data_IF_847821604222
#
_entry.id   IF_847821604222
#
_cell.length_a   1.000
_cell.length_b   1.000
_cell.length_c   1.000
_cell.angle_alpha   90.00
_cell.angle_beta   90.00
_cell.angle_gamma   90.00
#
_symmetry.space_group_name_H-M   'P 1'
#
loop_
_entity.id
_entity.type
_entity.pdbx_description
1 polymer ?
#
# COMPACT_ATOMS: atom_id res chain seq x y z
N UNK A 1 -17.31 -2.05 5.46
CA UNK A 1 -16.27 -2.94 5.25
C UNK A 1 -17.31 -4.16 5.17
N UNK A 2 -18.14 -4.80 5.81
CA UNK A 2 -19.60 -5.99 5.69
C UNK A 2 -19.95 -5.91 4.24
N UNK A 3 -20.85 -4.65 3.85
CA UNK A 3 -20.89 -4.25 2.43
C UNK A 3 -19.53 -4.95 1.81
N UNK A 4 -18.48 -4.72 2.06
CA UNK A 4 -17.60 -4.98 1.27
C UNK A 4 -17.18 -5.89 1.06
N UNK A 5 -16.88 -7.08 1.82
CA UNK A 5 -16.86 -8.01 2.52
C UNK A 5 -18.20 -9.00 1.47
N UNK A 6 -18.95 -9.12 2.07
CA UNK A 6 -20.69 -9.39 1.35
C UNK A 6 -20.34 -9.25 -0.65
N UNK A 7 -19.58 -8.33 -0.60
CA UNK A 7 -19.65 -8.06 -2.14
C UNK A 7 -18.48 -9.24 -2.52
N UNK A 8 -17.47 -8.86 -1.71
CA UNK A 8 -16.48 -10.20 -2.48
C UNK A 8 -17.26 -11.63 -2.13
N UNK A 9 -17.45 -11.78 -1.19
CA UNK A 9 -18.02 -13.56 -1.10
C UNK A 9 -18.98 -14.11 -1.95
N UNK A 10 -19.88 -12.70 -2.87
CA UNK A 10 -20.72 -13.08 -4.11
C UNK A 10 -20.04 -13.62 -5.32
N UNK A 11 -18.97 -13.55 -5.54
CA UNK A 11 -18.21 -13.61 -6.44
C UNK A 11 -17.95 -15.67 -6.26
N UNK A 12 -18.03 -16.64 -7.35
CA UNK A 12 -17.63 -17.67 -7.30
C UNK A 12 -16.03 -17.68 -7.19
N UNK A 13 -15.28 -16.49 -7.31
CA UNK A 13 -13.21 -16.45 -7.01
C UNK A 13 -12.88 -16.91 -5.59
N UNK A 14 -12.29 -17.52 -5.19
CA UNK A 14 -11.57 -16.93 -4.00
C UNK A 14 -11.20 -15.75 -3.75
N UNK A 15 -11.36 -15.18 -2.84
CA UNK A 15 -10.77 -13.68 -2.57
C UNK A 15 -9.42 -13.54 -2.24
N UNK A 16 -9.13 -12.16 -3.84
CA UNK A 16 -7.60 -11.98 -4.13
C UNK A 16 -6.81 -11.45 -2.74
N UNK A 17 -5.56 -11.51 -2.64
CA UNK A 17 -4.59 -11.05 -1.35
C UNK A 17 -4.66 -9.63 -1.38
N UNK A 18 -5.35 -8.30 -2.03
CA UNK A 18 -5.63 -7.44 -2.11
C UNK A 18 -6.45 -6.77 -1.10
N UNK A 19 -7.62 -7.85 -1.33
CA UNK A 19 -9.20 -7.93 -0.96
C UNK A 19 -9.13 -8.54 0.75
N UNK A 20 -8.25 -9.06 1.06
CA UNK A 20 -7.79 -9.40 2.38
C UNK A 20 -7.13 -8.58 3.29
N UNK A 21 -5.99 -8.18 2.70
CA UNK A 21 -5.43 -6.71 2.74
C UNK A 21 -6.31 -5.30 3.51
N UNK A 22 -7.52 -4.86 2.70
CA UNK A 22 -8.18 -3.91 2.75
C UNK A 22 -9.32 -4.18 3.84
N UNK A 23 -9.54 -6.17 3.74
CA UNK A 23 -10.57 -6.01 4.87
C UNK A 23 -10.14 -5.76 6.49
N UNK A 24 -9.00 -6.45 6.14
CA UNK A 24 -7.78 -6.02 7.50
C UNK A 24 -7.35 -4.81 7.74
N UNK A 25 -6.92 -3.70 6.72
CA UNK A 25 -6.73 -2.33 6.60
C UNK A 25 -8.57 -1.32 7.71
N UNK A 26 -9.38 -1.80 6.99
CA UNK A 26 -10.56 -1.50 7.52
C UNK A 26 -10.70 -2.34 8.54
N UNK A 27 -10.64 -3.36 9.20
CA UNK A 27 -10.59 -3.83 10.25
C UNK A 27 -10.02 -3.25 11.48
N UNK A 28 -8.40 -2.53 11.29
CA UNK A 28 -7.58 -2.09 11.86
C UNK A 28 -8.17 -0.60 12.10
N UNK A 29 -8.89 0.34 11.03
CA UNK A 29 -9.25 1.68 11.76
C UNK A 29 -10.53 1.15 12.20
N UNK A 30 -11.68 0.43 12.29
CA UNK A 30 -12.61 0.31 12.96
C UNK A 30 -12.28 0.08 14.49
N UNK A 31 -11.17 -0.95 14.65
CA UNK A 31 -10.54 -0.70 15.95
C UNK A 31 -9.78 0.34 16.41
N UNK A 32 -9.34 1.31 15.64
CA UNK A 32 -9.07 2.46 16.14
C UNK A 32 -9.57 3.67 16.30
N UNK A 33 -11.35 3.67 15.74
CA UNK A 33 -11.78 4.75 15.86
C UNK A 33 -13.11 3.83 17.04
N UNK A 34 -13.12 3.09 17.46
CA UNK A 34 -14.16 2.06 18.56
C UNK A 34 -13.63 3.20 19.85
N UNK A 35 -15.31 3.65 20.21
CA UNK A 35 -14.93 4.41 21.14
C UNK A 35 -14.72 4.38 22.83
N UNK A 36 -13.97 3.45 22.90
CA UNK A 36 -13.56 2.98 23.98
C UNK A 36 -13.17 3.83 25.61
N UNK A 37 -12.58 4.63 25.38
CA UNK A 37 -12.43 6.40 25.95
C UNK A 37 -13.72 6.21 26.72
N UNK A 38 -14.96 5.92 26.14
CA UNK A 38 -16.39 6.47 27.10
C UNK A 38 -16.19 5.67 28.25
N UNK A 39 -15.70 4.38 27.89
CA UNK A 39 -15.79 3.45 29.23
C UNK A 39 -14.92 4.10 30.34
N UNK A 40 -14.05 5.21 30.05
CA UNK A 40 -13.00 5.95 31.66
C UNK A 40 -14.35 6.67 32.12
N UNK A 41 -15.54 7.23 31.57
CA UNK A 41 -16.53 7.90 32.75
C UNK A 41 -16.99 7.02 33.66
N UNK A 42 -17.10 5.87 33.26
CA UNK A 42 -18.22 4.78 34.43
C UNK A 42 -16.42 3.88 34.97
N UNK A 43 -15.82 3.60 34.51
CA UNK A 43 -14.41 2.65 35.19
C UNK A 43 -13.11 3.13 35.36
N UNK A 44 -12.70 3.64 36.07
CA UNK A 44 -10.70 4.01 36.10
C UNK A 44 -10.02 2.80 35.32
N UNK A 45 -9.40 3.78 34.35
CA UNK A 45 -8.64 2.69 33.38
C UNK A 45 -7.74 3.39 33.09
N UNK A 46 -6.48 3.30 34.07
CA UNK A 46 -4.91 3.56 33.98
C UNK A 46 -4.68 3.72 32.47
N UNK A 47 -4.64 2.42 31.99
CA UNK A 47 -4.23 1.84 30.46
C UNK A 47 -4.25 2.73 29.49
N UNK A 48 -5.67 3.28 29.82
CA UNK A 48 -6.25 3.88 28.17
C UNK A 48 -5.03 4.69 27.16
N UNK A 49 -4.06 5.06 28.04
CA UNK A 49 -2.92 6.04 27.18
C UNK A 49 -2.12 5.10 26.30
N UNK A 50 -1.48 4.14 26.78
CA UNK A 50 -1.26 2.61 25.95
C UNK A 50 -1.47 2.28 25.15
N UNK A 51 -3.05 1.69 25.58
CA UNK A 51 -4.17 1.11 24.66
C UNK A 51 -4.26 1.81 23.44
N UNK A 52 -4.47 3.46 23.76
CA UNK A 52 -4.59 3.92 22.47
C UNK A 52 -3.25 4.25 21.53
N UNK A 53 -1.69 3.90 22.01
CA UNK A 53 -1.02 4.29 21.22
C UNK A 53 -0.51 2.53 20.69
N UNK A 54 -1.30 1.29 21.39
CA UNK A 54 -0.84 -0.13 20.70
C UNK A 54 -2.05 0.05 19.51
N UNK A 55 -3.06 0.83 19.84
CA UNK A 55 -4.26 0.87 18.38
C UNK A 55 -3.91 1.51 17.16
N UNK A 56 -3.09 2.48 17.76
CA UNK A 56 -2.39 3.49 16.26
C UNK A 56 -1.45 2.47 15.86
N UNK A 57 -0.32 1.70 16.84
CA UNK A 57 0.45 1.05 16.47
C UNK A 57 0.09 -0.18 15.21
N UNK A 58 -1.36 -0.15 15.90
CA UNK A 58 -1.58 -1.64 14.86
C UNK A 58 -2.11 -1.10 13.55
N UNK A 59 -2.66 0.00 13.69
CA UNK A 59 -3.28 0.81 12.23
C UNK A 59 -1.78 0.50 11.54
N UNK A 60 -1.09 1.76 11.83
CA UNK A 60 -0.17 1.97 10.81
C UNK A 60 0.92 0.79 10.47
N UNK A 61 0.85 -0.16 11.57
CA UNK A 61 1.51 -1.31 10.83
C UNK A 61 0.91 -1.80 9.57
N UNK A 62 -0.44 -2.14 9.85
CA UNK A 62 -1.23 -2.79 8.87
C UNK A 62 -1.63 -1.62 7.27
N UNK A 63 -1.44 -0.45 7.53
CA UNK A 63 -1.25 0.32 6.88
C UNK A 63 -0.05 0.66 5.80
N UNK A 64 1.64 0.24 6.55
CA UNK A 64 2.26 -0.01 5.96
C UNK A 64 2.89 -1.23 5.20
N UNK A 65 1.69 -1.93 5.93
CA UNK A 65 1.99 -3.82 5.21
C UNK A 65 1.24 -3.72 3.85
N UNK A 66 -0.21 -2.80 3.67
CA UNK A 66 -1.20 -2.52 2.50
C UNK A 66 -0.63 -2.05 1.34
N UNK A 67 0.54 -0.81 1.94
CA UNK A 67 1.29 -0.16 0.83
C UNK A 67 2.08 -1.16 -0.18
N UNK A 68 3.27 -1.71 0.96
CA UNK A 68 4.15 -3.05 0.50
C UNK A 68 3.06 -3.66 -0.59
N UNK A 69 2.35 -4.56 0.04
CA UNK A 69 1.91 -5.61 -1.19
C UNK A 69 1.14 -5.02 -1.93
N UNK A 70 0.23 -3.47 -1.83
CA UNK A 70 -0.50 -3.24 -3.30
C UNK A 70 0.64 -2.68 -3.85
N UNK A 71 1.78 -1.88 -4.26
CA UNK A 71 2.71 -1.41 -4.90
C UNK A 71 3.11 -2.82 -5.47
N UNK A 72 3.36 -3.95 -4.68
CA UNK A 72 3.84 -5.62 -4.71
C UNK A 72 3.09 -5.87 -5.71
N UNK A 73 1.49 -6.17 -5.76
CA UNK A 73 0.37 -6.68 -6.60
C UNK A 73 0.84 -5.88 -7.98
N UNK A 74 0.73 -4.99 -7.97
CA UNK A 74 0.37 -4.17 -9.42
C UNK A 74 2.22 -4.02 -9.92
N UNK A 75 2.61 -4.49 -9.73
CA UNK A 75 4.33 -4.97 -10.19
C UNK A 75 4.15 -5.94 -10.98
N UNK A 76 3.66 -7.14 -9.69
CA UNK A 76 3.32 -8.54 -10.24
C UNK A 76 2.33 -8.95 -11.24
N UNK A 77 1.11 -8.47 -11.29
CA UNK A 77 0.11 -8.59 -12.27
C UNK A 77 0.89 -9.13 -13.74
N UNK A 78 2.40 -8.57 -14.01
CA UNK A 78 2.58 -8.31 -15.26
C UNK A 78 3.99 -9.82 -15.72
N UNK A 79 3.98 -10.74 -14.62
CA UNK A 79 5.53 -11.65 -14.66
C UNK A 79 4.72 -13.02 -14.58
N UNK A 80 3.63 -13.26 -14.01
CA UNK A 80 3.06 -14.51 -13.17
C UNK A 80 2.00 -14.95 -13.12
N UNK A 81 1.00 -15.33 -13.28
CA UNK A 81 0.00 -16.34 -13.56
C UNK A 81 -0.23 -17.11 -12.13
N UNK A 82 0.82 -16.84 -11.36
CA UNK A 82 0.62 -17.82 -10.02
C UNK A 82 -0.36 -17.18 -8.83
N UNK A 83 -0.98 -17.82 -7.80
CA UNK A 83 -1.60 -16.97 -6.72
C UNK A 83 -0.86 -16.35 -5.93
N UNK A 84 -0.66 -15.28 -5.57
CA UNK A 84 0.04 -14.40 -5.12
C UNK A 84 0.26 -14.73 -3.52
N UNK A 85 0.88 -15.18 -2.59
CA UNK A 85 1.18 -15.35 -1.61
C UNK A 85 1.65 -14.12 -0.27
N UNK A 86 1.33 -14.24 0.88
CA UNK A 86 1.95 -13.30 1.56
C UNK A 86 3.57 -13.84 1.90
N UNK A 87 4.09 -15.05 1.76
CA UNK A 87 5.18 -15.94 1.69
C UNK A 87 6.33 -14.82 0.45
N UNK A 88 5.59 -14.51 -0.42
CA UNK A 88 6.51 -13.71 -1.22
C UNK A 88 7.15 -12.35 -0.74
N UNK A 89 6.04 -11.80 -0.01
CA UNK A 89 6.16 -10.37 0.77
C UNK A 89 6.99 -10.43 1.91
N UNK A 90 7.59 -11.86 2.78
CA UNK A 90 7.57 -11.97 3.75
C UNK A 90 9.05 -11.28 4.20
N UNK A 91 10.32 -11.28 3.75
CA UNK A 91 10.83 -10.70 3.59
C UNK A 91 10.92 -9.06 3.86
N UNK A 92 10.44 -8.33 3.41
CA UNK A 92 9.50 -6.74 3.16
C UNK A 92 9.00 -6.65 4.45
N UNK A 93 7.81 -7.65 4.51
CA UNK A 93 6.85 -7.35 5.65
C UNK A 93 7.86 -7.42 6.89
N UNK A 94 8.84 -8.60 7.11
CA UNK A 94 9.74 -8.56 8.81
C UNK A 94 10.47 -7.44 8.68
N UNK A 95 10.70 -6.17 7.97
CA UNK A 95 11.09 -4.78 8.19
C UNK A 95 10.25 -4.40 8.71
N UNK A 96 8.60 -4.30 8.59
CA UNK A 96 7.76 -3.38 9.14
C UNK A 96 7.68 -3.85 10.09
N UNK A 97 7.25 -5.30 10.75
CA UNK A 97 7.67 -6.11 11.83
C UNK A 97 8.53 -5.90 12.62
N UNK A 98 9.65 -5.92 12.59
CA UNK A 98 10.71 -5.65 13.43
C UNK A 98 10.57 -4.06 13.84
N UNK A 99 10.54 -3.45 12.85
CA UNK A 99 10.28 -1.62 13.18
C UNK A 99 8.86 -1.91 14.50
N UNK A 100 7.88 -2.47 13.68
CA UNK A 100 6.75 -2.03 14.74
C UNK A 100 6.93 -2.85 16.70
N UNK A 101 7.56 -3.82 16.20
CA UNK A 101 7.49 -5.03 17.63
C UNK A 101 9.19 -4.13 18.16
N UNK A 102 9.93 -3.07 17.80
CA UNK A 102 11.07 -2.45 18.74
C UNK A 102 10.12 -1.27 19.46
N UNK A 103 9.29 -0.63 18.58
CA UNK A 103 8.61 0.42 19.30
C UNK A 103 7.72 -0.05 20.45
N UNK A 104 6.84 -1.17 20.06
CA UNK A 104 6.07 -1.75 20.91
C UNK A 104 6.59 -2.34 22.18
N UNK A 105 7.79 -2.85 22.16
CA UNK A 105 8.86 -3.12 23.48
C UNK A 105 9.27 -1.51 23.83
N UNK A 106 9.71 -0.52 23.46
CA UNK A 106 9.86 0.42 23.78
C UNK A 106 8.64 1.45 24.46
N UNK A 107 7.19 1.08 24.44
CA UNK A 107 6.39 1.60 24.68
C UNK A 107 6.00 0.99 25.87
N UNK A 108 6.14 -0.16 25.85
CA UNK A 108 5.88 -1.20 27.07
C UNK A 108 6.61 -1.09 27.86
N UNK A 109 8.42 -0.90 27.62
CA UNK A 109 9.17 -0.33 28.91
C UNK A 109 9.25 1.25 29.47
N UNK A 110 8.19 2.35 29.21
CA UNK A 110 8.36 3.66 29.36
C UNK A 110 6.09 3.59 29.76
N UNK A 111 5.87 3.61 29.02
CA UNK A 111 4.44 3.30 29.44
C UNK A 111 4.08 2.51 30.11
N UNK A 112 4.51 1.10 30.10
CA UNK A 112 3.71 0.23 30.47
C UNK A 112 4.30 0.11 32.13
N UNK A 113 5.42 1.01 32.17
CA UNK A 113 5.71 0.95 33.74
C UNK A 113 5.07 1.72 34.60
N UNK A 114 4.45 3.16 33.73
CA UNK A 114 4.18 3.55 34.33
C UNK A 114 2.53 3.38 35.29
N UNK A 115 1.98 2.63 34.70
CA UNK A 115 1.06 1.82 35.65
C UNK A 115 0.88 1.81 36.88
N UNK A 116 2.22 1.25 37.25
CA UNK A 116 2.32 0.95 38.52
C UNK A 116 3.66 2.33 38.93
N UNK A 117 4.16 3.11 38.14
CA UNK A 117 4.77 4.07 38.96
C UNK A 117 4.71 4.89 37.92
N UNK A 118 3.99 6.39 37.89
CA UNK A 118 3.75 7.27 37.45
C UNK A 118 5.04 8.12 37.10
N UNK A 119 5.84 8.18 38.11
CA UNK A 119 7.11 9.43 38.10
C UNK A 119 8.27 8.25 37.13
N UNK A 120 7.99 6.84 37.13
CA UNK A 120 8.89 6.49 36.46
C UNK A 120 9.52 6.97 34.81
N UNK A 121 10.80 6.94 34.20
CA UNK A 121 11.24 7.12 33.45
C UNK A 121 12.49 6.90 32.46
N UNK A 122 12.42 5.86 31.48
CA UNK A 122 13.13 4.39 31.23
C UNK A 122 14.48 5.75 31.29
N UNK A 123 14.76 7.38 30.43
CA UNK A 123 15.78 8.00 30.58
C UNK A 123 16.76 7.97 31.86
N UNK A 124 16.15 7.88 33.12
CA UNK A 124 16.93 8.51 34.00
C UNK A 124 18.05 7.38 34.50
N UNK A 125 17.74 5.94 34.14
CA UNK A 125 18.59 5.16 34.13
C UNK A 125 19.63 5.24 33.22
N UNK A 126 21.19 4.92 33.34
CA UNK A 126 21.72 4.55 32.30
C UNK A 126 21.96 3.17 31.30
N UNK A 127 21.55 2.39 32.04
CA UNK A 127 20.74 1.10 31.51
C UNK A 127 19.59 1.07 30.59
N UNK A 128 18.04 1.54 31.37
CA UNK A 128 16.87 2.43 30.26
C UNK A 128 17.60 3.29 29.20
N UNK A 129 18.07 4.00 29.33
CA UNK A 129 18.91 5.25 28.19
C UNK A 129 19.02 4.07 27.13
N UNK A 130 20.11 3.35 27.06
CA UNK A 130 20.75 2.32 26.48
C UNK A 130 19.80 1.40 25.72
N UNK A 131 18.74 0.77 26.35
CA UNK A 131 17.87 -0.08 25.86
C UNK A 131 16.82 0.47 25.11
N UNK A 132 16.34 1.57 25.52
CA UNK A 132 15.74 3.14 24.65
C UNK A 132 16.04 3.00 23.19
N UNK A 133 17.30 3.97 23.26
CA UNK A 133 17.86 4.46 22.09
C UNK A 133 18.33 3.18 21.33
N UNK A 134 18.82 1.86 21.58
CA UNK A 134 18.51 0.74 20.79
C UNK A 134 17.19 0.44 20.05
N UNK A 135 15.90 -0.06 20.81
CA UNK A 135 15.09 0.42 20.34
C UNK A 135 14.19 1.27 19.22
N UNK A 136 14.67 2.59 19.52
CA UNK A 136 14.26 4.25 18.58
C UNK A 136 15.54 3.90 17.59
N UNK A 137 16.55 3.55 17.58
CA UNK A 137 17.30 3.24 16.61
C UNK A 137 16.68 2.02 15.34
N UNK A 138 16.67 1.29 16.30
CA UNK A 138 16.33 -0.29 15.04
C UNK A 138 14.86 -0.13 14.40
N UNK A 139 13.88 0.48 15.42
CA UNK A 139 12.70 1.40 14.38
C UNK A 139 12.85 1.86 13.42
N UNK A 140 14.22 3.28 13.73
CA UNK A 140 14.37 4.09 12.83
C UNK A 140 15.51 3.60 11.59
N UNK A 141 15.86 2.57 11.63
CA UNK A 141 16.83 1.83 10.78
C UNK A 141 15.75 1.09 9.92
N UNK A 142 14.97 0.47 10.62
CA UNK A 142 13.97 -0.43 10.26
C UNK A 142 12.41 0.42 8.75
N UNK A 143 12.13 1.65 9.34
CA UNK A 143 11.53 2.61 8.79
C UNK A 143 12.32 3.22 7.72
N UNK A 144 13.36 3.60 7.68
CA UNK A 144 14.67 3.82 6.42
C UNK A 144 14.49 2.70 5.61
N UNK A 145 15.11 1.45 5.79
CA UNK A 145 15.07 0.04 4.81
C UNK A 145 13.66 0.01 4.54
N UNK A 146 12.33 -0.01 5.18
CA UNK A 146 11.04 0.17 3.97
C UNK A 146 10.78 1.44 2.94
N UNK A 147 11.15 2.49 3.68
CA UNK A 147 11.09 4.03 3.02
C UNK A 147 11.34 3.42 1.52
N UNK A 148 13.29 3.44 1.53
CA UNK A 148 13.88 3.08 0.14
C UNK A 148 13.65 2.43 -0.63
N UNK A 149 12.92 1.15 0.04
CA UNK A 149 12.40 -0.23 -0.83
C UNK A 149 10.99 0.44 -1.66
N UNK A 150 10.19 0.87 -0.81
CA UNK A 150 8.98 1.31 -1.33
C UNK A 150 9.32 2.44 -2.59
N UNK A 151 9.79 3.37 -2.47
CA UNK A 151 10.18 3.89 -3.21
C UNK A 151 10.41 3.65 -4.27
N UNK A 152 11.84 2.82 -4.53
CA UNK A 152 12.22 2.17 -5.45
C UNK A 152 11.20 0.89 -5.94
N UNK A 153 10.56 0.27 -5.37
CA UNK A 153 8.94 -0.33 -6.28
C UNK A 153 8.13 0.77 -6.62
N UNK A 154 7.52 1.80 -6.00
CA UNK A 154 6.81 2.85 -6.90
C UNK A 154 7.76 3.12 -8.20
N UNK A 155 9.21 3.41 -8.33
CA UNK A 155 9.70 4.10 -9.57
C UNK A 155 9.12 2.72 -10.55
N UNK A 156 9.73 1.48 -10.44
CA UNK A 156 9.54 0.39 -10.69
C UNK A 156 8.50 -0.05 -11.46
N UNK A 157 6.96 0.60 -10.26
CA UNK A 157 5.86 0.42 -11.14
C UNK A 157 5.65 1.46 -12.31
N UNK A 158 5.84 2.62 -11.66
CA UNK A 158 5.75 3.66 -12.68
C UNK A 158 6.65 3.57 -14.25
N UNK A 159 7.79 3.17 -13.83
CA UNK A 159 8.39 2.75 -15.24
C UNK A 159 8.19 1.52 -16.20
N UNK A 160 7.32 0.26 -15.62
CA UNK A 160 6.96 -0.87 -16.33
C UNK A 160 5.62 -0.12 -16.55
N UNK A 161 4.64 0.97 -16.14
CA UNK A 161 3.65 1.49 -16.50
C UNK A 161 3.81 2.23 -17.73
N UNK A 162 4.82 2.92 -17.84
CA UNK A 162 5.35 3.52 -18.51
C UNK A 162 5.69 2.14 -20.18
N UNK A 163 6.30 1.82 -19.92
CA UNK A 163 6.46 0.58 -21.12
C UNK A 163 5.46 0.30 -21.57
N UNK A 164 4.50 -0.26 -20.84
CA UNK A 164 3.10 -1.34 -21.14
C UNK A 164 2.16 0.24 -21.85
N UNK A 165 2.43 1.68 -21.73
CA UNK A 165 1.83 2.14 -22.16
C UNK A 165 1.86 2.25 -23.58
N UNK A 166 3.09 2.95 -23.80
CA UNK A 166 3.97 2.53 -25.58
C UNK A 166 3.37 1.69 -26.27
N UNK A 167 2.72 0.02 -25.76
CA UNK A 167 2.55 -1.23 -26.93
C UNK A 167 1.09 -1.41 -26.67
N UNK A 168 0.11 -0.39 -25.45
CA UNK A 168 -1.40 -0.69 -25.62
C UNK A 168 -1.59 -0.35 -26.86
N UNK A 169 -1.21 0.43 -27.65
CA UNK A 169 -2.06 0.58 -28.96
C UNK A 169 -2.52 -0.64 -29.88
N UNK A 170 -0.72 -1.69 -29.55
CA UNK A 170 -1.39 -2.97 -30.49
C UNK A 170 -2.38 -4.32 -29.64
N UNK A 171 -2.92 -3.15 -28.93
CA UNK A 171 -3.97 -4.94 -28.31
C UNK A 171 -5.26 -5.01 -28.42
N UNK A 172 -6.18 -5.96 -28.38
CA UNK A 172 -7.59 -5.87 -28.59
C UNK A 172 -8.06 -5.08 -27.76
N UNK A 173 -9.31 -4.90 -28.14
CA UNK A 173 -9.94 -3.20 -27.21
C UNK A 173 -10.22 -3.72 -25.74
N UNK A 174 -10.83 -5.07 -25.52
CA UNK A 174 -11.22 -5.48 -24.91
C UNK A 174 -10.52 -5.67 -23.53
N UNK A 175 -9.11 -6.21 -23.89
CA UNK A 175 -8.28 -6.30 -22.76
C UNK A 175 -7.63 -4.62 -22.69
N UNK A 176 -7.49 -4.00 -23.57
CA UNK A 176 -6.75 -2.80 -23.68
C UNK A 176 -7.69 -1.56 -22.39
N UNK A 177 -8.87 -2.03 -22.30
CA UNK A 177 -9.81 -0.99 -21.74
C UNK A 177 -9.46 -1.75 -20.51
N UNK A 178 -9.56 -3.06 -19.77
CA UNK A 178 -9.07 -3.65 -18.76
C UNK A 178 -8.13 -3.00 -17.79
N UNK A 179 -6.71 -2.82 -18.53
CA UNK A 179 -5.01 -2.72 -18.57
C UNK A 179 -5.34 -1.07 -18.20
N UNK A 180 -5.91 0.06 -19.06
CA UNK A 180 -6.30 0.84 -18.83
C UNK A 180 -6.77 1.55 -17.10
N UNK A 181 -8.07 0.77 -17.39
CA UNK A 181 -8.78 0.59 -15.72
C UNK A 181 -8.18 0.35 -14.61
N UNK A 182 -7.02 -0.93 -14.78
CA UNK A 182 -6.27 -0.98 -13.31
C UNK A 182 -5.48 0.16 -13.74
N UNK A 183 -4.69 0.10 -14.42
CA UNK A 183 -3.53 1.49 -14.26
C UNK A 183 -4.00 2.96 -13.67
N UNK A 184 -5.59 3.69 -14.37
CA UNK A 184 -5.81 4.64 -14.01
C UNK A 184 -6.56 4.44 -12.27
N UNK A 185 -6.53 3.23 -11.86
CA UNK A 185 -7.20 3.43 -10.52
C UNK A 185 -5.80 3.43 -9.42
N UNK A 186 -4.83 2.57 -9.90
CA UNK A 186 -3.61 2.66 -9.59
C UNK A 186 -2.51 4.23 -9.22
N UNK A 187 -2.57 4.81 -10.70
CA UNK A 187 -2.46 6.04 -10.84
C UNK A 187 -3.27 6.79 -9.42
N UNK A 188 -4.45 6.72 -9.58
CA UNK A 188 -5.60 7.81 -8.68
C UNK A 188 -5.41 7.93 -7.33
N UNK A 189 -4.85 6.19 -7.08
CA UNK A 189 -4.87 6.00 -5.77
C UNK A 189 -3.50 6.24 -5.01
N UNK A 190 -2.28 6.35 -5.85
CA UNK A 190 -0.89 6.86 -5.29
C UNK A 190 -1.15 7.75 -5.33
N UNK A 191 -1.92 9.08 -6.20
CA UNK A 191 -1.67 10.44 -6.39
C UNK A 191 -2.60 10.86 -4.93
N UNK A 192 -3.71 9.96 -4.33
CA UNK A 192 -4.26 10.46 -3.28
C UNK A 192 -4.06 10.22 -2.18
N UNK A 193 -3.01 9.41 -1.96
CA UNK A 193 -1.87 8.81 -0.75
C UNK A 193 -0.81 9.77 -0.34
N UNK A 194 -0.18 10.37 -2.31
CA UNK A 194 1.01 11.33 -1.48
C UNK A 194 0.37 12.62 -1.02
N UNK A 195 -0.56 12.89 -2.02
CA UNK A 195 -1.52 14.24 -1.09
C UNK A 195 -2.35 13.96 0.59
N UNK A 196 -2.69 12.70 0.90
CA UNK A 196 -2.87 12.58 2.12
C UNK A 196 -1.52 12.73 2.83
N UNK A 197 -0.35 12.00 2.46
CA UNK A 197 1.01 11.81 3.05
C UNK A 197 1.83 13.23 3.55
N UNK A 198 1.41 13.79 2.13
CA UNK A 198 1.77 15.32 2.13
C UNK A 198 1.07 16.75 3.46
N UNK A 199 -0.38 16.41 2.93
CA UNK A 199 -0.63 16.96 4.09
C UNK A 199 -0.67 16.78 5.38
N UNK A 200 -0.53 15.35 6.28
CA UNK A 200 -0.29 15.24 7.01
C UNK A 200 0.72 15.30 7.69
N UNK A 201 2.36 15.60 6.76
CA UNK A 201 3.65 16.33 6.89
C UNK A 201 3.31 17.65 7.27
N UNK A 202 2.16 18.15 6.49
CA UNK A 202 2.40 20.11 6.57
C UNK A 202 2.02 20.38 7.50
N UNK A 203 0.40 19.32 7.86
CA UNK A 203 -0.09 19.29 9.36
C UNK A 203 0.58 19.07 10.71
N UNK A 204 1.49 18.44 10.55
CA UNK A 204 2.52 17.91 11.27
C UNK A 204 3.28 19.27 11.53
N UNK A 205 3.77 19.66 10.66
CA UNK A 205 4.84 20.78 10.93
C UNK A 205 4.60 22.32 11.34
N UNK A 206 3.00 22.52 11.07
CA UNK A 206 2.22 23.74 11.10
C UNK A 206 1.83 23.18 12.91
N UNK A 207 1.39 22.36 13.30
CA UNK A 207 1.24 21.85 14.70
C UNK A 207 2.34 22.48 15.71
N UNK A 208 3.43 22.02 14.72
CA UNK A 208 4.74 21.92 15.53
C UNK A 208 5.29 23.58 15.62
N UNK A 209 5.12 24.28 14.94
CA UNK A 209 5.26 25.98 14.89
C UNK A 209 4.38 26.57 15.72
N UNK A 210 2.87 26.18 15.78
CA UNK A 210 1.79 27.05 16.57
C UNK A 210 2.36 26.69 17.86
N UNK A 211 2.65 25.45 18.08
CA UNK A 211 2.82 25.07 19.99
C UNK A 211 4.00 25.83 20.39
N UNK A 212 4.89 26.34 19.08
CA UNK A 212 6.46 27.06 19.78
C UNK A 212 6.57 28.18 19.95
N UNK A 213 5.89 29.05 18.67
CA UNK A 213 6.07 30.51 18.86
C UNK A 213 4.38 31.64 19.16
N UNK A 214 3.32 30.79 18.85
CA UNK A 214 2.40 31.26 18.32
C UNK A 214 1.04 31.18 19.26
N UNK A 215 0.67 31.72 20.36
CA UNK A 215 -1.03 32.28 20.56
C UNK A 215 -1.80 33.34 19.95
N UNK A 216 -1.56 32.82 19.15
CA UNK A 216 -3.13 33.52 17.62
C UNK A 216 -3.46 34.81 18.91
N UNK A 217 -3.32 36.04 18.51
CA UNK A 217 -4.15 37.41 19.23
C UNK A 217 -5.68 36.56 19.78
N UNK A 218 -5.90 37.48 20.32
CA UNK A 218 -7.17 37.03 21.62
C UNK A 218 -8.94 37.27 21.25
N UNK A 219 -8.37 37.22 19.79
CA UNK A 219 -9.86 37.90 18.64
C UNK A 219 -10.47 36.59 17.79
N UNK A 220 -10.27 35.26 17.75
CA UNK A 220 -10.48 34.31 17.16
C UNK A 220 -9.90 33.23 18.05
N UNK A 221 -11.05 32.40 18.92
CA UNK A 221 -11.38 31.44 19.66
C UNK A 221 -11.46 30.21 18.46
N UNK A 222 -10.27 29.90 17.66
CA UNK A 222 -10.64 28.98 17.03
C UNK A 222 -9.01 28.10 17.38
N UNK A 223 -9.44 26.84 18.42
CA UNK A 223 -8.29 25.98 18.41
C UNK A 223 -7.41 25.17 17.40
N UNK A 224 -6.38 26.06 16.77
CA UNK A 224 -5.72 25.55 15.56
C UNK A 224 -5.13 23.70 15.24
N UNK A 225 -4.88 23.54 16.68
CA UNK A 225 -3.98 22.36 16.72
C UNK A 225 -5.27 21.34 17.13
N UNK A 226 -6.44 21.60 17.55
CA UNK A 226 -7.72 20.57 17.31
C UNK A 226 -8.35 20.38 16.17
N UNK A 227 -8.35 21.51 15.34
CA UNK A 227 -8.98 21.44 14.00
C UNK A 227 -7.62 20.47 13.16
N UNK A 228 -6.80 21.03 13.02
CA UNK A 228 -5.60 19.87 12.64
C UNK A 228 -5.50 18.35 13.06
N UNK A 229 -5.45 17.73 14.40
CA UNK A 229 -5.57 17.16 14.34
C UNK A 229 -6.97 15.87 14.33
N UNK A 230 -8.00 16.53 14.16
CA UNK A 230 -9.53 16.05 13.67
C UNK A 230 -8.90 16.06 12.21
N UNK A 231 -9.05 16.85 11.53
CA UNK A 231 -8.67 16.93 10.07
C UNK A 231 -7.98 15.95 9.54
N UNK A 232 -6.60 15.31 10.32
CA UNK A 232 -5.91 14.43 9.51
C UNK A 232 -6.56 13.08 10.02
N UNK A 233 -6.85 12.92 11.44
CA UNK A 233 -8.36 11.44 11.31
C UNK A 233 -9.00 11.49 10.57
N UNK A 234 -9.88 12.72 10.29
CA UNK A 234 -10.93 12.41 9.49
C UNK A 234 -10.64 12.31 8.08
N UNK A 235 -9.99 12.35 7.61
CA UNK A 235 -8.78 12.04 6.12
C UNK A 235 -8.27 10.68 6.16
N UNK A 236 -7.38 10.48 6.62
CA UNK A 236 -7.58 8.95 6.77
C UNK A 236 -8.35 7.78 6.87
N UNK A 237 -9.98 8.57 7.46
CA UNK A 237 -10.85 7.52 7.74
C UNK A 237 -11.31 7.72 6.20
N UNK A 238 -12.03 9.01 5.45
CA UNK A 238 -12.35 9.18 4.19
C UNK A 238 -11.22 8.52 3.74
N UNK A 239 -10.16 8.34 3.59
CA UNK A 239 -9.30 7.43 2.36
C UNK A 239 -9.43 6.10 2.51
N UNK A 240 -9.35 5.31 3.36
CA UNK A 240 -9.60 3.95 3.57
C UNK A 240 -10.86 3.37 3.15
N UNK A 241 -12.38 4.59 3.60
CA UNK A 241 -13.45 4.33 3.51
C UNK A 241 -13.31 4.35 1.46
N UNK A 242 -13.09 5.36 1.02
CA UNK A 242 -12.63 5.31 -0.27
C UNK A 242 -12.01 4.38 -1.02
N UNK A 243 -11.13 3.54 -0.34
CA UNK A 243 -10.34 2.58 -0.85
C UNK A 243 -11.14 1.01 -0.87
N UNK A 244 -12.00 1.19 0.10
CA UNK A 244 -12.83 0.03 0.43
C UNK A 244 -14.09 -0.05 -0.91
N UNK A 245 -14.43 1.42 -0.71
CA UNK A 245 -15.56 1.55 -2.04
C UNK A 245 -14.78 0.97 -3.37
N UNK A 246 -13.71 1.91 -3.76
CA UNK A 246 -13.41 1.91 -4.94
C UNK A 246 -12.59 0.32 -5.64
N UNK A 247 -12.41 -0.07 -4.49
CA UNK A 247 -12.10 -1.55 -4.87
C UNK A 247 -12.97 -2.54 -4.95
N UNK A 248 -14.23 -2.08 -4.11
CA UNK A 248 -15.46 -3.24 -4.14
C UNK A 248 -15.66 -3.88 -5.29
N UNK A 249 -15.90 -4.82 -5.98
CA UNK A 249 -16.21 -6.14 -6.43
C UNK A 249 -17.53 -5.17 -7.78
N UNK A 250 -17.54 -4.66 -8.45
CA UNK A 250 -18.58 -4.43 -9.19
C UNK A 250 -19.92 -5.02 -9.79
N UNK A 251 -21.08 -4.81 -10.02
CA UNK A 251 -22.05 -5.58 -10.97
C UNK A 251 -21.75 -5.68 -12.22
N UNK A 252 -21.20 -5.52 -12.97
CA UNK A 252 -20.92 -5.02 -14.40
C UNK A 252 -20.59 -6.91 -14.76
N UNK A 253 -21.85 -7.31 -15.99
CA UNK A 253 -21.53 -8.67 -16.32
C UNK A 253 -20.82 -8.26 -17.05
N UNK A 254 -19.42 -8.40 -17.27
CA UNK A 254 -18.69 -8.50 -18.71
C UNK A 254 -19.31 -9.43 -19.46
N UNK A 255 -19.75 -9.07 -20.72
CA UNK A 255 -20.20 -10.15 -21.94
C UNK A 255 -19.40 -11.35 -21.80
N UNK A 256 -19.39 -12.66 -21.82
CA UNK A 256 -18.46 -13.32 -21.62
C UNK A 256 -18.30 -13.55 -23.16
N UNK A 257 -16.66 -13.54 -23.05
CA UNK A 257 -15.90 -13.69 -24.69
C UNK A 257 -17.05 -14.88 -25.27
N UNK A 258 -17.34 -14.32 -26.78
CA UNK A 258 -18.39 -15.27 -27.69
C UNK A 258 -16.86 -15.88 -27.29
N UNK A 259 -16.66 -17.09 -27.28
CA UNK A 259 -16.04 -18.26 -27.31
C UNK A 259 -15.09 -18.28 -28.97
N UNK A 260 -13.95 -17.33 -28.68
CA UNK A 260 -13.31 -17.01 -29.93
C UNK A 260 -13.36 -18.30 -31.15
N UNK A 261 -14.22 -18.42 -32.12
CA UNK A 261 -14.29 -19.30 -33.28
C UNK A 261 -12.53 -18.97 -33.81
N UNK A 262 -11.79 -20.62 -33.31
CA UNK A 262 -9.96 -20.94 -34.13
C UNK A 262 -9.95 -19.95 -35.07
N UNK A 263 -9.15 -18.42 -34.83
CA UNK A 263 -8.61 -18.34 -36.02
C UNK A 263 -7.83 -16.52 -35.77
N UNK A 264 -7.87 -15.86 -34.31
CA UNK A 264 -6.74 -15.22 -34.26
C UNK A 264 -6.28 -14.93 -32.53
N UNK A 265 -4.98 -15.97 -32.98
CA UNK A 265 -3.75 -15.81 -31.80
C UNK A 265 -3.25 -14.85 -32.23
N UNK A 266 -3.58 -13.39 -31.60
CA UNK A 266 -2.25 -12.53 -31.49
C UNK A 266 -0.67 -13.47 -31.47
N UNK A 267 -0.50 -13.68 -32.40
CA UNK A 267 1.01 -13.89 -32.83
C UNK A 267 2.34 -13.19 -31.43
N UNK A 268 2.76 -13.14 -30.71
CA UNK A 268 3.50 -12.46 -29.96
C UNK A 268 5.24 -12.81 -30.91
N UNK A 269 5.37 -11.93 -31.70
CA UNK A 269 6.56 -12.27 -32.21
C UNK A 269 7.49 -12.16 -31.12
N UNK A 270 8.12 -12.93 -30.49
CA UNK A 270 9.18 -13.24 -29.69
C UNK A 270 10.30 -12.91 -30.48
N UNK A 271 10.83 -11.89 -30.36
CA UNK A 271 11.78 -11.52 -30.64
C UNK A 271 13.02 -12.22 -30.04
N UNK A 272 13.90 -12.94 -30.15
CA UNK A 272 14.95 -13.25 -30.19
C UNK A 272 15.43 -14.38 -29.43
N UNK A 273 15.26 -15.64 -29.45
CA UNK A 273 16.20 -17.02 -29.50
C UNK A 273 15.57 -17.81 -29.81
N UNK A 274 16.04 -18.35 -31.05
CA UNK A 274 16.30 -20.17 -31.27
C UNK A 274 17.20 -20.09 -32.39
N UNK A 275 18.06 -20.76 -32.45
CA UNK A 275 19.13 -20.74 -33.76
C UNK A 275 18.83 -22.34 -34.36
N UNK A 276 17.86 -21.72 -35.04
CA UNK A 276 18.06 -23.26 -36.56
C UNK A 276 16.80 -22.49 -37.29
N UNK A 277 17.25 -21.43 -38.34
CA UNK A 277 16.03 -20.76 -39.66
C UNK A 277 17.59 -20.60 -40.44
N UNK A 278 17.42 -21.59 -42.02
CA UNK A 278 18.49 -21.33 -42.90
C UNK A 278 17.03 -20.97 -44.16
N UNK A 279 17.14 -20.21 -44.56
CA UNK A 279 16.72 -20.03 -46.37
C UNK A 279 15.53 -19.05 -46.03
N UNK A 280 16.29 -17.13 -46.33
CA UNK A 280 15.45 -16.19 -46.93
C UNK A 280 16.38 -16.32 -48.00
N UNK A 281 17.71 -16.51 -48.36
CA UNK A 281 18.78 -16.63 -49.34
C UNK A 281 18.53 -17.37 -50.79
N UNK A 282 17.66 -18.42 -50.25
CA UNK A 282 17.17 -19.40 -51.03
C UNK A 282 16.21 -19.24 -52.34
N UNK A 283 15.25 -18.06 -52.33
CA UNK A 283 13.82 -17.41 -52.69
C UNK A 283 14.73 -16.59 -53.83
N UNK A 284 15.91 -15.74 -53.61
CA UNK A 284 16.88 -15.04 -54.31
C UNK A 284 17.98 -15.86 -55.79
N UNK A 285 18.25 -16.84 -54.98
CA UNK A 285 19.01 -18.04 -56.14
C UNK A 285 18.17 -18.55 -57.47
N UNK A 286 16.93 -18.59 -57.00
CA UNK A 286 15.67 -19.37 -57.80
C UNK A 286 15.66 -18.66 -58.84
N UNK A 287 15.51 -17.04 -58.95
CA UNK A 287 15.02 -15.87 -60.22
C UNK A 287 16.54 -15.50 -60.74
N UNK A 288 17.96 -15.97 -60.07
CA UNK A 288 18.77 -15.79 -60.90
C UNK A 288 19.36 -16.85 -61.94
N UNK A 289 18.82 -18.34 -61.99
CA UNK A 289 18.92 -19.50 -62.39
C UNK A 289 18.24 -19.59 -63.46
N UNK A 290 17.40 -18.75 -63.12
CA UNK A 290 16.13 -18.92 -64.79
C UNK A 290 16.67 -17.82 -65.83
N UNK A 291 17.56 -17.16 -65.60
CA UNK A 291 17.96 -16.15 -66.47
C UNK A 291 19.64 -16.62 -67.53
N UNK A 292 19.84 -17.36 -66.85
CA UNK A 292 21.45 -18.08 -67.69
C UNK A 292 20.96 -19.72 -68.49
N UNK A 293 19.73 -19.40 -69.01
CA UNK A 293 19.27 -20.66 -69.90
C UNK A 293 18.90 -19.88 -71.50
N UNK A 294 19.11 -19.15 -71.87
CA UNK A 294 19.23 -19.25 -73.44
C UNK A 294 20.71 -18.62 -74.04
#
# INVERSE_FOLDING_TARGET
MIWFWNRVHILSRTPALLEYMLISLGGTLAFLDMPLEYLTLYFDMPYMLFLSDIRQGIFYAMLLSFWLVFTGEHMLIQESGEKNSLRKYWKHLSSVAVGCVSLLIFDLCERGVHLVNPFYSIWVTPLGTNLALTFVICAGLSAGIYFFFLCYMIWKVFANISTKRSVLPSMTQARRLHYEGIIYRFCFLMAATLVCAGVTIISFLLSQYIQGEYKYDDALDIEVTSVIHTGVYGMWNVYICALLMLYAPSHKHWPSEPICIEGEEVEFSRLSNDTSTPNEISSLTSFVAKANIE
#
